data_IF_228311711938
#
_entry.id   IF_228311711938
#
_cell.length_a   1.000
_cell.length_b   1.000
_cell.length_c   1.000
_cell.angle_alpha   90.00
_cell.angle_beta   90.00
_cell.angle_gamma   90.00
#
_symmetry.space_group_name_H-M   'P 1'
#
loop_
_entity.id
_entity.type
_entity.pdbx_description
1 polymer ?
#
# COMPACT_ATOMS: atom_id res chain seq x y z
N UNK A 1 -7.36 28.89 0.85
CA UNK A 1 -8.05 29.55 1.06
C UNK A 1 -8.56 29.49 2.65
N UNK A 2 -8.89 28.83 3.01
CA UNK A 2 -9.04 29.10 5.16
C UNK A 2 -7.67 28.60 5.71
N UNK A 3 -7.18 27.52 5.16
CA UNK A 3 -6.21 27.32 5.91
C UNK A 3 -4.72 28.62 5.81
N UNK A 4 -5.11 29.32 4.73
CA UNK A 4 -4.16 30.32 4.89
C UNK A 4 -4.45 31.55 5.44
N UNK A 5 -5.68 31.63 5.52
CA UNK A 5 -6.48 33.13 6.87
C UNK A 5 -5.98 32.49 8.04
N UNK A 6 -6.27 31.17 8.28
CA UNK A 6 -5.94 30.59 9.80
C UNK A 6 -4.04 31.11 10.19
N UNK A 7 -3.78 30.83 9.25
CA UNK A 7 -1.98 31.38 9.53
C UNK A 7 -1.69 32.91 9.16
N UNK A 8 -2.30 33.71 8.66
CA UNK A 8 -2.46 34.80 8.39
C UNK A 8 -3.21 35.66 9.99
N UNK A 9 -4.38 34.49 10.51
CA UNK A 9 -4.61 35.33 11.67
C UNK A 9 -3.96 34.96 12.74
N UNK A 10 -2.99 33.76 12.85
CA UNK A 10 -2.23 33.28 13.91
C UNK A 10 -0.61 34.02 13.73
N UNK A 11 -0.40 34.44 12.77
CA UNK A 11 0.48 35.40 12.79
C UNK A 11 0.34 36.96 13.15
N UNK A 12 -0.99 37.59 12.80
CA UNK A 12 -1.49 38.74 13.44
C UNK A 12 -2.03 38.74 15.11
N UNK A 13 -2.15 37.58 15.47
CA UNK A 13 -2.33 37.13 16.84
C UNK A 13 -0.87 37.38 18.01
N UNK A 14 0.01 36.68 17.48
CA UNK A 14 1.69 36.67 17.70
C UNK A 14 1.78 37.58 18.11
N UNK A 15 1.84 38.27 16.89
CA UNK A 15 2.53 39.96 16.86
C UNK A 15 1.95 41.15 17.70
N UNK A 16 0.47 40.74 17.75
CA UNK A 16 -0.33 41.45 18.97
C UNK A 16 0.14 41.39 20.08
N UNK A 17 0.02 40.58 20.64
CA UNK A 17 0.50 40.01 21.71
C UNK A 17 1.95 40.91 22.28
N UNK A 18 2.41 42.58 21.99
CA UNK A 18 3.89 42.59 21.67
C UNK A 18 4.35 43.00 23.46
N UNK A 19 3.38 43.21 24.33
CA UNK A 19 4.17 44.50 25.54
C UNK A 19 4.44 43.26 26.82
N UNK A 20 3.87 41.98 26.83
CA UNK A 20 4.41 41.20 27.91
C UNK A 20 5.55 40.04 27.78
N UNK A 21 5.43 39.58 26.52
CA UNK A 21 6.06 38.44 25.56
C UNK A 21 7.58 38.13 27.00
N UNK A 22 7.72 37.29 27.52
CA UNK A 22 9.26 36.58 28.04
C UNK A 22 9.91 35.80 26.72
N UNK A 23 11.08 36.11 26.94
CA UNK A 23 12.16 36.08 26.07
C UNK A 23 11.89 34.75 25.40
N UNK A 24 11.72 33.77 26.14
CA UNK A 24 11.20 32.24 26.31
C UNK A 24 10.11 32.32 25.09
N UNK A 25 9.31 32.75 25.15
CA UNK A 25 8.25 33.03 24.19
C UNK A 25 8.73 33.17 22.75
N UNK A 26 9.28 34.74 23.17
CA UNK A 26 9.76 35.19 21.68
C UNK A 26 11.06 34.28 20.60
N UNK A 27 11.50 33.49 21.83
CA UNK A 27 12.43 32.10 21.18
C UNK A 27 11.66 31.10 20.76
N UNK A 28 10.97 30.77 21.77
CA UNK A 28 9.84 30.37 20.62
C UNK A 28 8.85 30.19 19.56
N UNK A 29 8.86 31.47 19.34
CA UNK A 29 8.17 32.08 18.06
C UNK A 29 8.83 32.08 17.04
N UNK A 30 10.23 32.37 17.32
CA UNK A 30 10.98 32.35 16.54
C UNK A 30 11.14 30.83 15.50
N UNK A 31 11.48 30.04 16.41
CA UNK A 31 11.78 28.83 16.19
C UNK A 31 10.57 28.23 15.36
N UNK A 32 9.40 28.55 15.82
CA UNK A 32 7.96 28.16 15.02
C UNK A 32 8.16 28.93 13.55
N UNK A 33 8.67 29.94 13.24
CA UNK A 33 8.47 30.67 12.04
C UNK A 33 9.78 29.95 11.36
N UNK A 34 10.76 29.93 11.78
CA UNK A 34 11.89 29.23 10.93
C UNK A 34 11.57 27.89 10.74
N UNK A 35 11.09 27.17 11.56
CA UNK A 35 10.75 25.45 11.06
C UNK A 35 9.19 25.65 9.69
N UNK A 36 8.44 26.99 10.19
CA UNK A 36 7.51 26.85 8.60
C UNK A 36 8.67 27.71 7.41
N UNK A 37 9.24 28.13 7.43
CA UNK A 37 9.95 28.42 6.12
C UNK A 37 10.60 27.73 6.03
N UNK A 38 11.06 26.82 6.57
CA UNK A 38 11.78 25.82 6.30
C UNK A 38 10.78 24.19 5.78
N UNK A 39 9.57 24.37 6.03
CA UNK A 39 8.52 23.56 5.65
C UNK A 39 8.07 24.14 3.88
N UNK A 40 7.87 25.18 3.94
CA UNK A 40 8.25 25.76 2.55
C UNK A 40 8.68 25.81 1.75
N UNK A 41 10.23 25.73 2.18
CA UNK A 41 11.40 25.48 0.92
C UNK A 41 10.77 23.92 0.18
N UNK A 42 10.82 23.21 1.36
CA UNK A 42 10.74 21.59 0.88
C UNK A 42 9.40 21.99 0.14
N UNK A 43 8.30 22.76 0.68
CA UNK A 43 7.13 22.29 -0.40
C UNK A 43 7.09 22.77 -1.96
N UNK A 44 7.97 23.55 -1.73
CA UNK A 44 8.51 24.34 -3.06
C UNK A 44 9.38 23.72 -3.92
N UNK A 45 10.49 22.81 -3.32
CA UNK A 45 11.33 21.91 -3.82
C UNK A 45 10.37 20.59 -4.51
N UNK A 46 9.43 19.98 -3.51
CA UNK A 46 8.71 19.42 -3.87
C UNK A 46 7.35 19.75 -5.03
N UNK A 47 6.54 21.04 -5.26
CA UNK A 47 6.03 21.50 -6.38
C UNK A 47 6.95 21.54 -7.69
N UNK A 48 8.57 21.74 -7.66
CA UNK A 48 9.12 21.94 -8.40
C UNK A 48 9.42 20.54 -9.48
N UNK A 49 9.17 19.47 -8.75
CA UNK A 49 9.71 18.69 -9.06
C UNK A 49 8.23 17.76 -9.94
N UNK A 50 7.03 18.49 -9.30
CA UNK A 50 5.64 18.28 -9.90
C UNK A 50 5.49 18.92 -11.30
N UNK A 51 6.72 20.19 -11.98
CA UNK A 51 6.03 20.69 -13.01
C UNK A 51 5.81 19.76 -13.96
N UNK A 52 4.93 20.15 -14.98
CA UNK A 52 3.91 19.53 -16.11
C UNK A 52 3.47 18.80 -15.69
N UNK A 53 3.36 18.30 -14.57
CA UNK A 53 2.26 17.65 -14.24
C UNK A 53 0.96 18.18 -13.98
N UNK A 54 -0.35 17.83 -15.26
CA UNK A 54 -1.50 18.85 -15.07
C UNK A 54 -2.36 17.99 -14.54
N UNK A 55 -3.48 18.19 -14.20
CA UNK A 55 -5.14 17.39 -13.58
C UNK A 55 -5.05 16.17 -14.79
N UNK A 56 -5.15 16.83 -15.36
CA UNK A 56 -5.57 15.48 -16.54
C UNK A 56 -4.61 14.31 -16.51
N UNK A 57 -3.19 14.79 -16.66
CA UNK A 57 -2.37 13.46 -16.14
C UNK A 57 -2.69 12.72 -14.63
N UNK A 58 -2.57 13.26 -13.49
CA UNK A 58 -3.57 13.26 -12.55
C UNK A 58 -5.02 11.94 -12.13
N UNK A 59 -5.76 12.60 -13.06
CA UNK A 59 -6.48 11.95 -13.29
C UNK A 59 -6.74 10.54 -14.15
N UNK A 60 -5.68 10.83 -15.20
CA UNK A 60 -5.44 9.77 -15.72
C UNK A 60 -4.49 8.27 -14.95
N UNK A 61 -3.71 8.80 -13.72
CA UNK A 61 -3.31 7.63 -12.99
C UNK A 61 -3.56 6.63 -12.53
N UNK A 62 -4.85 6.62 -11.84
CA UNK A 62 -5.39 5.58 -11.34
C UNK A 62 -6.13 4.56 -13.01
N UNK A 63 -6.46 4.77 -14.18
CA UNK A 63 -6.79 4.56 -15.16
C UNK A 63 -5.28 3.47 -16.16
N UNK A 64 -4.66 4.11 -15.99
CA UNK A 64 -3.13 3.81 -16.48
C UNK A 64 -2.58 2.86 -15.89
N UNK A 65 -2.83 2.77 -14.47
CA UNK A 65 -2.28 2.07 -13.40
C UNK A 65 -2.82 0.85 -13.29
N UNK A 66 -4.70 0.53 -14.02
CA UNK A 66 -5.57 0.07 -13.93
C UNK A 66 -5.38 -0.61 -15.13
N UNK A 67 -5.04 -0.23 -16.61
CA UNK A 67 -4.34 -0.30 -17.64
C UNK A 67 -3.24 -1.81 -17.78
N UNK A 68 -2.35 -1.22 -17.26
CA UNK A 68 -1.04 -1.72 -16.94
C UNK A 68 -1.47 -3.24 -16.15
N UNK A 69 -2.03 -3.11 -15.13
CA UNK A 69 -1.95 -4.02 -14.54
C UNK A 69 -2.68 -5.42 -15.05
N UNK A 70 -3.49 -5.05 -15.88
CA UNK A 70 -4.33 -5.50 -16.99
C UNK A 70 -3.63 -6.45 -18.20
N UNK A 71 -2.58 -5.74 -18.52
CA UNK A 71 -1.47 -5.98 -19.52
C UNK A 71 -0.60 -6.85 -19.09
N UNK A 72 -0.43 -7.21 -17.84
CA UNK A 72 0.34 -8.06 -17.00
C UNK A 72 2.11 -7.09 -16.55
N UNK A 73 1.61 -5.95 -16.45
CA UNK A 73 3.14 -5.50 -15.83
C UNK A 73 2.82 -5.71 -13.99
N UNK A 74 3.51 -6.08 -13.92
CA UNK A 74 3.89 -6.82 -12.32
C UNK A 74 3.60 -5.62 -11.18
N UNK A 75 4.72 -4.78 -11.15
CA UNK A 75 4.64 -3.88 -10.58
C UNK A 75 2.93 -2.77 -10.50
N UNK A 76 2.41 -2.25 -11.37
CA UNK A 76 1.15 -1.94 -11.95
C UNK A 76 0.22 -2.69 -11.30
N UNK A 77 0.42 -3.64 -11.54
CA UNK A 77 -0.82 -4.73 -10.76
C UNK A 77 -0.67 -4.56 -9.35
N UNK A 78 0.35 -5.33 -8.35
CA UNK A 78 0.65 -5.08 -6.92
C UNK A 78 0.40 -3.94 -6.56
N UNK A 79 0.58 -2.71 -6.71
CA UNK A 79 0.38 -1.30 -6.92
C UNK A 79 -1.22 -1.07 -6.90
N UNK A 80 -1.64 -1.69 -7.80
CA UNK A 80 -3.06 -1.41 -8.02
C UNK A 80 -3.89 -2.27 -6.84
N UNK A 81 -3.89 -3.40 -6.67
CA UNK A 81 -3.85 -4.45 -5.62
C UNK A 81 -3.95 -4.02 -4.37
N UNK A 82 -2.49 -3.05 -3.93
CA UNK A 82 -2.49 -2.60 -3.02
C UNK A 82 -3.19 -1.52 -2.54
N UNK A 83 -3.69 -0.16 -3.93
CA UNK A 83 -4.17 1.26 -3.26
C UNK A 83 -5.25 1.28 -4.04
N UNK A 84 -5.27 0.47 -5.29
CA UNK A 84 -6.68 0.51 -6.07
C UNK A 84 -6.96 2.35 -6.40
N UNK A 85 -8.24 2.44 -6.73
CA UNK A 85 -8.39 3.33 -6.66
C UNK A 85 -8.63 4.82 -5.43
N UNK A 86 -7.92 4.28 -4.36
CA UNK A 86 -7.00 4.73 -3.25
C UNK A 86 -6.25 5.82 -3.14
N UNK A 87 -5.08 5.75 -4.36
CA UNK A 87 -4.02 6.16 -5.13
C UNK A 87 -4.36 7.39 -5.47
N UNK A 88 -5.69 7.78 -5.65
CA UNK A 88 -6.34 9.39 -5.55
C UNK A 88 -7.55 9.22 -5.20
N UNK A 89 -7.07 9.59 -3.72
CA UNK A 89 -7.97 9.65 -2.60
C UNK A 89 -8.66 10.60 -3.32
N UNK A 90 -8.62 11.79 -3.91
CA UNK A 90 -9.16 12.90 -4.31
C UNK A 90 -10.41 12.76 -5.28
N UNK A 91 -9.72 12.54 -6.61
CA UNK A 91 -10.37 11.71 -7.68
C UNK A 91 -11.48 10.47 -7.46
N UNK A 92 -10.99 9.90 -6.26
CA UNK A 92 -12.14 8.66 -5.81
C UNK A 92 -13.60 9.40 -5.66
N UNK A 93 -13.17 10.74 -4.99
CA UNK A 93 -14.84 11.30 -4.57
C UNK A 93 -15.89 11.58 -5.64
N UNK A 94 -14.97 12.18 -7.15
CA UNK A 94 -15.50 12.30 -8.23
C UNK A 94 -15.97 11.56 -8.79
N UNK A 95 -15.29 9.98 -8.68
CA UNK A 95 -15.29 8.89 -9.35
C UNK A 95 -15.72 8.03 -8.44
N UNK A 96 -17.20 7.14 -7.51
CA UNK A 96 -16.91 6.26 -6.73
C UNK A 96 -17.00 4.77 -7.19
N UNK A 97 -17.39 5.06 -8.74
CA UNK A 97 -17.79 3.90 -9.38
C UNK A 97 -16.28 3.05 -9.30
N UNK A 98 -15.63 4.08 -9.28
CA UNK A 98 -13.96 3.23 -9.18
C UNK A 98 -13.93 2.16 -8.18
N UNK A 99 -14.56 1.87 -6.94
CA UNK A 99 -14.41 1.10 -6.04
C UNK A 99 -15.04 0.11 -6.29
N UNK A 100 -16.35 0.22 -7.12
CA UNK A 100 -17.23 -1.33 -7.71
C UNK A 100 -16.04 -1.79 -8.75
N UNK A 101 -15.16 -1.06 -9.50
CA UNK A 101 -14.65 -1.51 -10.71
C UNK A 101 -13.36 -2.31 -9.93
N UNK A 102 -13.01 -2.12 -8.90
CA UNK A 102 -11.67 -2.37 -8.29
C UNK A 102 -12.27 -3.91 -7.72
N UNK A 103 -13.16 -3.91 -7.02
CA UNK A 103 -13.84 -5.41 -6.57
C UNK A 103 -13.94 -6.36 -7.53
N UNK A 104 -14.56 -5.35 -8.29
CA UNK A 104 -14.58 -6.91 -9.69
C UNK A 104 -13.67 -7.64 -10.75
N UNK A 105 -12.68 -6.56 -10.45
CA UNK A 105 -11.19 -6.77 -10.64
C UNK A 105 -10.76 -8.00 -10.38
N UNK A 106 -9.83 -7.13 -8.99
CA UNK A 106 -8.87 -7.57 -7.78
C UNK A 106 -8.68 -9.16 -8.15
N UNK A 107 -9.85 -9.91 -8.29
CA UNK A 107 -10.10 -11.13 -8.28
C UNK A 107 -9.15 -11.98 -9.00
N UNK A 108 -9.88 -11.24 -10.32
CA UNK A 108 -8.91 -11.64 -12.18
C UNK A 108 -7.45 -11.51 -11.98
N UNK A 109 -6.67 -10.21 -10.91
CA UNK A 109 -5.79 -9.56 -10.86
C UNK A 109 -4.84 -10.58 -10.09
N UNK A 110 -5.59 -11.33 -8.67
CA UNK A 110 -4.79 -11.93 -8.22
C UNK A 110 -4.49 -13.52 -8.57
N UNK A 111 -6.11 -13.87 -9.64
CA UNK A 111 -5.41 -15.45 -10.04
C UNK A 111 -4.31 -15.20 -11.32
N UNK A 112 -4.08 -13.93 -11.99
CA UNK A 112 -3.58 -13.82 -12.76
C UNK A 112 -1.63 -14.00 -12.13
N UNK A 113 -1.81 -13.01 -11.02
CA UNK A 113 -0.06 -12.77 -10.02
C UNK A 113 0.19 -14.36 -9.81
N UNK A 114 -0.95 -15.36 -9.25
CA UNK A 114 -0.11 -16.52 -8.57
C UNK A 114 0.07 -17.32 -9.69
N UNK A 115 -0.84 -17.17 -10.93
CA UNK A 115 -0.33 -18.15 -12.04
C UNK A 115 1.07 -17.59 -12.84
N UNK A 116 1.69 -16.96 -12.67
CA UNK A 116 2.55 -15.81 -13.07
C UNK A 116 3.85 -16.35 -11.89
N UNK A 117 3.52 -16.38 -10.79
CA UNK A 117 4.46 -16.51 -9.74
C UNK A 117 4.90 -15.41 -9.16
N UNK A 118 4.25 -14.56 -8.82
CA UNK A 118 4.29 -13.00 -8.93
C UNK A 118 4.23 -12.85 -7.15
N UNK A 119 5.42 -12.77 -6.31
CA UNK A 119 5.96 -12.56 -5.12
C UNK A 119 5.03 -11.22 -4.61
N UNK A 120 4.80 -10.34 -5.29
CA UNK A 120 4.40 -8.91 -4.98
C UNK A 120 3.01 -9.20 -4.75
N UNK A 121 2.60 -10.04 -5.58
CA UNK A 121 0.62 -10.19 -5.35
C UNK A 121 0.59 -11.10 -3.95
N UNK A 122 1.20 -12.00 -3.75
CA UNK A 122 1.39 -12.85 -2.63
C UNK A 122 1.97 -11.61 -1.45
N UNK A 123 2.23 -11.25 -1.10
CA UNK A 123 2.65 -10.24 -0.08
C UNK A 123 1.66 -9.46 0.14
N UNK A 124 0.17 -8.59 -1.10
CA UNK A 124 -0.37 -7.92 -0.76
C UNK A 124 -1.46 -8.70 -0.30
N UNK A 125 -2.07 -9.89 -0.66
CA UNK A 125 -2.55 -10.87 -0.36
C UNK A 125 -2.72 -11.57 1.44
N UNK A 126 -1.27 -12.02 2.14
CA UNK A 126 -0.63 -11.82 3.16
C UNK A 126 -1.56 -11.16 4.61
N UNK A 127 -1.38 -9.93 3.61
CA UNK A 127 -1.56 -8.76 4.98
C UNK A 127 -3.24 -8.60 4.10
N UNK A 128 -3.94 -8.63 3.59
CA UNK A 128 -5.50 -8.47 3.18
C UNK A 128 -6.06 -9.79 3.95
N UNK A 129 -5.67 -10.74 4.11
CA UNK A 129 -6.23 -12.08 4.97
C UNK A 129 -5.92 -11.89 6.57
N UNK A 130 -5.26 -10.84 6.54
CA UNK A 130 -5.18 -10.44 8.38
C UNK A 130 -6.22 -10.37 8.97
N UNK A 131 -6.57 -10.98 10.07
CA UNK A 131 -7.72 -10.39 10.94
C UNK A 131 -8.17 -9.19 11.40
N UNK A 132 -8.99 -8.32 11.20
CA UNK A 132 -8.74 -6.97 11.49
C UNK A 132 -8.33 -6.08 10.01
N UNK A 133 -7.71 -6.36 8.88
CA UNK A 133 -7.15 -5.58 7.59
C UNK A 133 -8.48 -4.94 7.34
N UNK A 134 -8.27 -3.90 6.92
CA UNK A 134 -9.25 -2.59 6.84
C UNK A 134 -8.65 -1.97 5.49
N UNK A 135 -8.36 -2.87 4.13
CA UNK A 135 -7.52 -1.79 3.49
C UNK A 135 -8.17 -2.29 2.25
N UNK A 136 -8.40 -1.54 1.18
CA UNK A 136 -9.72 -2.27 0.07
C UNK A 136 -9.55 -3.45 -0.52
N UNK A 137 -8.10 -3.91 -0.27
CA UNK A 137 -7.43 -5.39 -0.73
C UNK A 137 -8.61 -6.42 -0.11
N UNK A 138 -8.76 -6.42 1.48
CA UNK A 138 -9.30 -7.15 2.18
C UNK A 138 -11.05 -7.10 2.11
N UNK A 139 -11.34 -5.84 1.90
CA UNK A 139 -12.67 -5.74 1.68
C UNK A 139 -13.17 -6.44 0.62
N UNK A 140 -12.24 -6.40 -0.46
CA UNK A 140 -12.65 -7.08 -2.01
C UNK A 140 -12.48 -8.96 -2.04
N UNK A 141 -11.55 -9.56 -1.09
CA UNK A 141 -11.32 -10.89 -0.91
C UNK A 141 -12.47 -11.47 0.46
N UNK A 142 -12.43 -10.71 1.46
CA UNK A 142 -13.02 -10.56 2.09
C UNK A 142 -11.98 -11.99 3.32
N UNK A 143 -13.10 -12.42 4.35
CA UNK A 143 -12.29 -13.22 5.01
C UNK A 143 -12.25 -14.88 4.64
N UNK A 144 -11.24 -15.65 4.70
CA UNK A 144 -10.92 -16.69 4.32
C UNK A 144 -9.85 -17.56 5.26
N UNK A 145 -10.59 -18.42 6.22
CA UNK A 145 -9.62 -19.06 7.04
C UNK A 145 -8.48 -20.31 5.81
N UNK A 146 -8.99 -20.44 5.30
CA UNK A 146 -8.33 -21.34 4.34
C UNK A 146 -7.44 -20.71 3.13
N UNK A 147 -8.11 -19.92 2.91
CA UNK A 147 -6.80 -18.77 2.05
C UNK A 147 -5.46 -18.06 2.51
N UNK A 148 -6.09 -17.46 3.95
CA UNK A 148 -5.23 -17.23 4.62
C UNK A 148 -3.82 -18.01 4.73
N UNK A 149 -4.56 -19.46 5.29
CA UNK A 149 -3.52 -20.55 5.78
C UNK A 149 -2.79 -20.75 4.20
N UNK A 150 -3.02 -20.50 2.51
CA UNK A 150 -3.07 -20.91 1.76
C UNK A 150 -1.90 -20.92 1.30
N UNK A 151 -2.08 -19.24 1.34
CA UNK A 151 -1.04 -17.53 0.99
C UNK A 151 0.07 -17.43 1.95
N UNK A 152 0.20 -17.85 3.64
CA UNK A 152 1.30 -18.14 4.57
C UNK A 152 1.49 -18.81 4.27
N UNK A 153 1.40 -20.00 4.18
CA UNK A 153 2.24 -21.72 3.41
C UNK A 153 3.07 -21.53 2.17
N UNK A 154 2.32 -20.85 1.34
CA UNK A 154 3.04 -20.52 -0.16
C UNK A 154 3.83 -19.68 0.41
N UNK A 155 4.29 -18.71 0.58
CA UNK A 155 5.32 -17.66 1.73
C UNK A 155 6.17 -18.37 2.29
N UNK A 156 5.55 -18.96 2.64
CA UNK A 156 6.93 -19.98 4.19
C UNK A 156 7.87 -20.49 2.87
N UNK A 157 7.31 -21.52 1.72
CA UNK A 157 8.00 -22.18 1.05
C UNK A 157 9.23 -21.48 -0.01
N UNK A 158 8.85 -20.08 0.02
CA UNK A 158 9.92 -19.17 -1.25
C UNK A 158 10.62 -18.54 0.14
N UNK A 159 10.26 -18.52 1.20
CA UNK A 159 11.14 -17.59 2.62
C UNK A 159 12.10 -18.23 2.95
N UNK A 160 13.54 -17.77 3.23
CA UNK A 160 14.72 -18.04 3.69
C UNK A 160 14.36 -19.13 4.89
N UNK A 161 14.81 -20.21 4.98
CA UNK A 161 14.86 -21.20 6.01
C UNK A 161 15.30 -20.39 7.98
N UNK A 162 15.01 -19.22 8.40
CA UNK A 162 14.81 -18.21 8.90
C UNK A 162 13.19 -19.06 9.98
N UNK A 163 13.41 -19.31 11.43
CA UNK A 163 12.25 -19.20 11.98
C UNK A 163 12.02 -17.43 12.52
N UNK A 164 10.58 -17.58 12.28
CA UNK A 164 10.38 -16.42 12.71
C UNK A 164 9.01 -16.05 12.31
N UNK A 165 8.18 -14.40 12.76
CA UNK A 165 6.57 -14.38 13.03
C UNK A 165 5.80 -15.43 12.10
N UNK A 166 6.48 -15.70 10.41
CA UNK A 166 5.54 -16.12 9.65
C UNK A 166 5.13 -17.55 9.73
N UNK A 167 5.99 -17.98 11.01
CA UNK A 167 5.69 -19.64 11.87
C UNK A 167 4.41 -19.55 12.64
N UNK A 168 4.73 -18.68 13.57
CA UNK A 168 3.65 -18.44 14.64
C UNK A 168 2.12 -18.33 13.63
N UNK A 169 2.47 -17.44 13.08
CA UNK A 169 1.19 -16.95 11.87
C UNK A 169 0.48 -17.89 11.38
N UNK A 170 1.26 -18.87 10.89
CA UNK A 170 0.70 -19.81 9.97
C UNK A 170 -0.01 -20.71 10.92
N UNK A 171 0.90 -21.48 12.04
CA UNK A 171 0.35 -22.01 13.17
C UNK A 171 -1.00 -21.66 13.47
N UNK A 172 -1.64 -20.21 13.88
CA UNK A 172 -2.35 -19.66 14.19
C UNK A 172 -3.61 -19.89 13.03
N UNK A 173 -3.29 -19.65 11.88
CA UNK A 173 -4.14 -19.93 10.67
C UNK A 173 -4.18 -21.45 10.76
N UNK A 174 -3.54 -22.19 10.57
CA UNK A 174 -4.19 -23.61 10.95
C UNK A 174 -4.61 -24.33 12.26
N UNK A 175 -4.64 -23.50 12.39
CA UNK A 175 -5.85 -23.73 14.27
C UNK A 175 -7.06 -23.56 13.90
N UNK A 176 -7.23 -22.97 12.84
CA UNK A 176 -8.62 -22.42 12.45
C UNK A 176 -9.46 -23.42 11.47
N UNK A 177 -8.40 -24.30 10.96
CA UNK A 177 -8.79 -25.32 9.99
C UNK A 177 -9.33 -26.72 10.20
N UNK A 178 -10.30 -27.73 9.97
CA UNK A 178 -10.31 -28.56 9.64
C UNK A 178 -9.09 -30.01 9.49
N UNK A 179 -8.99 -30.73 9.55
CA UNK A 179 -7.50 -31.57 9.26
C UNK A 179 -7.77 -32.08 7.49
N UNK A 180 -8.66 -31.96 6.96
CA UNK A 180 -9.11 -32.22 5.79
C UNK A 180 -8.95 -30.80 5.00
N UNK A 181 -9.17 -29.44 5.17
CA UNK A 181 -8.86 -28.11 5.09
C UNK A 181 -7.61 -28.22 5.33
N UNK A 182 -6.55 -28.36 5.90
CA UNK A 182 -5.55 -28.15 6.24
C UNK A 182 -5.19 -28.90 5.06
N UNK A 183 -5.01 -30.21 5.13
CA UNK A 183 -4.18 -31.23 4.27
C UNK A 183 -4.42 -30.31 2.88
N UNK A 184 -5.65 -30.00 2.15
CA UNK A 184 -6.08 -29.33 0.89
C UNK A 184 -5.09 -28.02 0.90
N UNK A 185 -5.28 -27.33 1.98
CA UNK A 185 -4.94 -25.81 1.67
C UNK A 185 -2.47 -26.23 1.19
N UNK A 186 -2.06 -27.01 2.36
CA UNK A 186 -0.59 -27.51 1.97
C UNK A 186 -0.47 -28.32 0.63
N UNK A 187 -1.41 -29.21 0.30
CA UNK A 187 -1.17 -29.83 -0.93
C UNK A 187 -1.26 -28.29 -1.93
N UNK A 188 -2.34 -27.78 -1.67
CA UNK A 188 -2.50 -26.52 -2.58
C UNK A 188 -1.17 -25.71 -3.20
N UNK A 189 -0.60 -25.04 -1.35
CA UNK A 189 0.40 -24.04 -1.83
C UNK A 189 2.01 -24.86 -1.83
N UNK A 190 1.74 -26.18 -2.32
CA UNK A 190 3.62 -26.94 -2.43
C UNK A 190 3.16 -27.03 -3.87
N UNK A 191 1.91 -27.16 -4.62
CA UNK A 191 1.75 -27.46 -6.09
C UNK A 191 2.01 -26.09 -6.54
N UNK A 192 1.50 -24.91 -6.26
CA UNK A 192 1.21 -24.10 -6.62
C UNK A 192 2.91 -23.23 -6.30
N UNK A 193 3.78 -23.59 -5.57
CA UNK A 193 5.09 -22.65 -5.42
C UNK A 193 6.20 -23.88 -6.71
N UNK A 194 5.83 -25.12 -6.75
CA UNK A 194 6.86 -25.62 -7.62
C UNK A 194 5.86 -25.50 -8.80
N UNK A 195 4.62 -25.56 -9.65
CA UNK A 195 4.32 -25.61 -10.58
C UNK A 195 4.31 -23.54 -11.14
N UNK A 196 3.97 -23.27 -10.25
CA UNK A 196 3.65 -21.24 -10.85
C UNK A 196 4.71 -20.82 -10.26
N UNK A 197 5.44 -20.89 -9.09
CA UNK A 197 6.63 -20.25 -8.81
C UNK A 197 7.79 -21.04 -8.89
N UNK A 198 7.80 -22.22 -9.22
CA UNK A 198 8.73 -22.84 -10.12
C UNK A 198 9.95 -22.93 -8.84
N UNK A 199 9.87 -23.23 -7.81
CA UNK A 199 10.14 -23.40 -6.99
C UNK A 199 11.28 -22.22 -6.28
N UNK A 200 11.20 -21.35 -7.17
CA UNK A 200 11.75 -19.78 -6.96
C UNK A 200 11.68 -19.37 -5.55
N UNK A 201 12.79 -18.90 -5.45
CA UNK A 201 12.80 -17.79 -3.78
C UNK A 201 12.33 -16.88 -3.80
N UNK A 202 11.28 -15.92 -2.71
CA UNK A 202 10.57 -14.49 -2.37
C UNK A 202 11.81 -13.94 -3.33
N UNK A 203 13.19 -13.45 -2.51
CA UNK A 203 14.29 -12.69 -2.81
C UNK A 203 15.11 -12.80 -4.57
N UNK A 204 14.32 -13.79 -5.34
CA UNK A 204 14.80 -14.23 -6.38
C UNK A 204 14.83 -13.09 -7.57
N UNK A 205 13.53 -12.01 -7.26
CA UNK A 205 13.46 -11.26 -8.15
C UNK A 205 13.78 -9.61 -7.69
N UNK A 206 14.48 -9.56 -6.04
CA UNK A 206 15.00 -8.72 -5.84
C UNK A 206 13.81 -8.61 -4.44
N UNK A 207 13.71 -8.06 -3.53
CA UNK A 207 13.59 -7.54 -2.20
C UNK A 207 12.08 -7.14 -2.56
N UNK A 208 10.97 -7.41 -1.72
CA UNK A 208 9.41 -6.90 -2.32
C UNK A 208 9.57 -5.54 -1.14
N UNK A 209 9.33 -4.71 -1.98
CA UNK A 209 9.50 -3.35 -2.09
C UNK A 209 7.73 -2.79 -1.88
N UNK A 210 7.54 -1.60 -1.34
CA UNK A 210 6.75 -1.06 -1.71
C UNK A 210 5.67 -0.69 -3.07
N UNK A 211 5.10 -1.75 -3.48
CA UNK A 211 5.06 -2.21 -4.76
C UNK A 211 4.56 -0.52 -5.83
N UNK A 212 3.81 0.44 -4.88
CA UNK A 212 3.78 1.42 -5.64
C UNK A 212 4.70 2.48 -5.46
N UNK A 213 6.62 2.08 -5.40
CA UNK A 213 7.58 2.71 -4.99
C UNK A 213 7.99 2.70 -6.49
N UNK A 214 8.38 2.84 -7.92
CA UNK A 214 9.17 2.56 -8.64
C UNK A 214 10.11 2.44 -8.07
N UNK A 215 11.30 1.27 -8.08
CA UNK A 215 13.03 1.48 -7.91
C UNK A 215 13.19 2.63 -8.70
N UNK A 216 14.30 3.93 -8.18
CA UNK A 216 15.24 4.30 -9.08
C UNK A 216 15.83 3.13 -9.84
N UNK A 217 16.36 3.61 -11.44
CA UNK A 217 16.95 2.92 -12.16
C UNK A 217 18.67 3.11 -12.00
#
# INVERSE_FOLDING_TARGET
>A
MRLERDVRRYSDEVMAGGDGADARSRQGSRAALEAAEANERVLDALRAQCQGVDAAMLGALVPNLHKAALLGEPYARACYLARGPGLDAAGLLDHPERLSAYRGTARTLIERGIADGDWRVLDQLRGAYEPGADSLLAAAVGDDAAQRYRYLKLFRLGAPSQPGASDEDLATAAARLGPTQLAEAEAWATRTFNQNFHGRRIDADGPLWDPCVFPSE
#
